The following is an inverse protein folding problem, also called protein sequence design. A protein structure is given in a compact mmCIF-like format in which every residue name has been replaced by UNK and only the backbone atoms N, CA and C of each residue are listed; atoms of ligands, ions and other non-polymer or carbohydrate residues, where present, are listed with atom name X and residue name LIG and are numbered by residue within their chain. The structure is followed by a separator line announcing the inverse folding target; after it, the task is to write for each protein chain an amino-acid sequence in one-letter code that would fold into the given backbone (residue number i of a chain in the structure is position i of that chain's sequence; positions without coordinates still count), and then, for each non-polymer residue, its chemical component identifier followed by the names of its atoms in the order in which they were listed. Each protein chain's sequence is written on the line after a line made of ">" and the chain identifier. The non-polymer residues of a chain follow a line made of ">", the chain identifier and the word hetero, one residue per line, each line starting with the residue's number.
data_IF_533301161520
#
_entry.id   IF_533301161520
#
_cell.length_a   1.000
_cell.length_b   1.000
_cell.length_c   1.000
_cell.angle_alpha   90.00
_cell.angle_beta   90.00
_cell.angle_gamma   90.00
#
_symmetry.space_group_name_H-M   'P 1'
#
loop_
_entity.id
_entity.type
_entity.pdbx_description
1 polymer ?
#
# COMPACT_ATOMS: atom_id res chain seq x y z
N UNK A 1 4.39 -0.99 12.91
CA UNK A 1 4.52 -1.08 11.55
C UNK A 1 3.94 -0.39 10.56
N UNK A 2 2.54 -0.78 10.74
CA UNK A 2 1.67 -0.11 10.19
C UNK A 2 1.30 1.19 9.76
N UNK A 3 1.53 1.88 10.94
CA UNK A 3 1.19 3.15 11.59
C UNK A 3 2.31 4.21 11.14
N UNK A 4 3.73 3.72 10.73
CA UNK A 4 4.62 4.22 10.47
C UNK A 4 4.61 4.39 9.06
N UNK A 5 4.15 3.09 8.39
CA UNK A 5 3.78 3.27 6.84
C UNK A 5 2.36 3.91 6.26
N UNK A 6 1.75 4.51 7.15
CA UNK A 6 0.40 5.20 7.01
C UNK A 6 1.08 6.65 7.32
N UNK A 7 1.95 7.13 7.90
CA UNK A 7 2.17 8.44 8.08
C UNK A 7 3.10 8.79 7.28
N UNK A 8 4.28 7.72 6.68
CA UNK A 8 5.04 7.56 5.22
C UNK A 8 4.04 8.16 3.99
N UNK A 9 3.31 7.58 3.66
CA UNK A 9 2.30 7.78 2.78
C UNK A 9 1.60 8.88 2.88
N UNK A 10 0.86 9.66 3.89
CA UNK A 10 0.59 10.61 4.32
C UNK A 10 1.05 11.80 4.34
N UNK A 11 2.29 11.90 4.70
CA UNK A 11 3.05 12.68 4.31
C UNK A 11 4.17 13.03 3.37
N UNK A 12 4.39 12.12 2.48
CA UNK A 12 4.81 12.25 0.88
C UNK A 12 3.56 12.26 -0.30
N UNK A 13 3.02 12.59 -0.68
CA UNK A 13 2.39 12.85 -1.57
C UNK A 13 2.35 12.22 -2.77
N UNK A 14 3.74 12.70 -3.42
CA UNK A 14 4.45 11.60 -4.64
C UNK A 14 3.95 10.04 -4.03
N UNK A 15 4.58 9.46 -3.30
CA UNK A 15 4.48 8.13 -2.73
C UNK A 15 3.38 7.41 -2.39
N UNK A 16 2.60 8.70 -1.97
CA UNK A 16 0.93 8.03 -2.03
C UNK A 16 0.84 7.50 -3.21
N UNK A 17 0.91 8.54 -4.51
CA UNK A 17 0.20 8.53 -5.67
C UNK A 17 0.73 7.40 -6.05
N UNK A 18 2.13 7.01 -6.20
CA UNK A 18 2.97 5.79 -7.03
C UNK A 18 2.35 4.34 -5.97
N UNK A 19 1.83 4.71 -4.94
CA UNK A 19 1.72 3.30 -3.95
C UNK A 19 -0.14 2.96 -4.62
N UNK A 20 -0.90 4.53 -4.61
CA UNK A 20 -2.30 3.97 -4.98
C UNK A 20 -2.28 3.46 -6.61
N UNK A 21 -1.58 4.28 -7.54
CA UNK A 21 -1.10 3.81 -9.17
C UNK A 21 -0.73 2.06 -9.02
N UNK A 22 -0.69 1.34 -8.09
CA UNK A 22 -0.27 -0.01 -8.24
C UNK A 22 -1.32 -0.72 -8.37
N UNK A 23 -2.35 -0.21 -8.50
CA UNK A 23 -4.28 -0.45 -8.43
C UNK A 23 -3.99 -1.84 -7.01
N UNK A 24 -4.76 -2.85 -8.14
CA UNK A 24 -5.23 -4.05 -7.43
C UNK A 24 -3.76 -4.96 -7.53
N UNK A 25 -2.76 -4.80 -8.24
CA UNK A 25 -1.79 -5.63 -8.03
C UNK A 25 -1.17 -5.98 -6.63
N UNK A 26 -0.55 -7.13 -6.49
CA UNK A 26 -0.36 -7.72 -5.28
C UNK A 26 0.93 -7.25 -5.00
N UNK A 27 1.36 -6.78 -4.24
CA UNK A 27 3.15 -6.20 -3.92
C UNK A 27 3.23 -7.19 -2.90
N UNK A 28 4.78 -7.46 -2.95
CA UNK A 28 6.03 -8.58 -2.91
C UNK A 28 6.99 -7.97 -2.60
N UNK A 29 7.63 -7.95 -1.38
CA UNK A 29 9.15 -7.81 -1.19
C UNK A 29 9.89 -8.52 -1.40
N UNK A 30 10.46 -8.64 -2.43
CA UNK A 30 11.44 -9.78 -2.91
C UNK A 30 12.89 -9.33 -2.33
N UNK A 31 13.44 -10.19 -1.80
CA UNK A 31 14.79 -9.78 -1.07
C UNK A 31 16.21 -11.08 -1.41
N UNK A 32 16.84 -10.79 -1.33
CA UNK A 32 17.97 -12.02 -1.51
C UNK A 32 18.93 -12.15 -0.37
N UNK A 33 18.52 -11.35 1.04
CA UNK A 33 19.70 -11.22 2.12
C UNK A 33 18.85 -11.99 3.25
N UNK A 34 18.07 -13.05 2.83
CA UNK A 34 17.27 -13.77 3.87
C UNK A 34 16.18 -13.51 5.12
N UNK A 35 15.82 -12.26 4.54
CA UNK A 35 14.27 -12.05 5.32
C UNK A 35 12.98 -12.43 4.70
N UNK A 36 12.73 -13.83 5.48
CA UNK A 36 11.45 -14.36 5.28
C UNK A 36 9.93 -13.63 6.12
N UNK A 37 10.34 -12.83 6.77
CA UNK A 37 9.26 -12.31 7.94
C UNK A 37 8.90 -11.04 7.04
N UNK A 38 9.51 -10.25 6.70
CA UNK A 38 9.19 -8.48 5.71
C UNK A 38 8.70 -9.20 4.73
N UNK A 39 9.57 -10.03 3.92
CA UNK A 39 9.23 -10.55 2.68
C UNK A 39 9.61 -11.46 2.23
N UNK A 40 9.89 -11.84 0.92
CA UNK A 40 10.26 -13.17 0.10
C UNK A 40 11.60 -13.68 -0.45
N UNK A 41 12.19 -14.25 -0.61
CA UNK A 41 13.54 -14.92 -0.80
C UNK A 41 12.88 -16.23 -1.69
N UNK A 42 13.02 -16.50 -3.12
CA UNK A 42 12.84 -17.42 -3.91
C UNK A 42 11.30 -17.67 -3.77
N UNK A 43 10.19 -16.82 -3.88
CA UNK A 43 8.79 -16.93 -3.69
C UNK A 43 8.31 -17.40 -2.22
N UNK A 44 9.28 -17.86 -0.75
CA UNK A 44 9.22 -18.66 0.27
C UNK A 44 9.40 -17.08 1.39
N UNK A 45 8.39 -17.23 2.57
CA UNK A 45 8.43 -16.02 3.27
C UNK A 45 6.98 -15.41 3.09
N UNK A 46 7.05 -14.45 4.50
CA UNK A 46 5.00 -14.04 4.61
C UNK A 46 5.01 -12.87 4.12
N UNK A 47 5.63 -11.59 3.85
CA UNK A 47 5.64 -10.64 3.06
C UNK A 47 4.96 -9.44 3.69
N UNK A 48 4.92 -9.49 5.17
CA UNK A 48 4.62 -8.60 6.23
C UNK A 48 4.41 -7.55 5.39
N UNK A 49 5.43 -7.25 4.67
CA UNK A 49 5.79 -5.25 4.75
C UNK A 49 4.39 -4.77 3.12
N UNK A 50 4.24 -6.42 2.29
CA UNK A 50 3.76 -5.78 1.37
C UNK A 50 2.12 -6.13 1.75
N UNK A 51 2.27 -6.76 2.40
CA UNK A 51 0.64 -6.82 3.51
C UNK A 51 0.20 -5.74 3.84
N UNK A 52 1.27 -5.07 4.48
CA UNK A 52 1.12 -3.74 5.34
C UNK A 52 0.32 -2.91 4.07
N UNK A 53 1.41 -2.63 2.96
CA UNK A 53 1.36 -1.54 2.22
C UNK A 53 -0.08 -1.70 1.28
N UNK A 54 -0.28 -2.86 1.05
CA UNK A 54 -1.90 -3.02 0.27
C UNK A 54 -2.85 -2.82 1.07
N UNK A 55 -2.79 -3.17 2.80
CA UNK A 55 -3.73 -2.36 3.74
C UNK A 55 -3.81 -0.53 3.65
N UNK A 56 -2.09 -0.36 3.60
CA UNK A 56 -2.64 1.29 3.74
C UNK A 56 -3.20 2.05 2.80
N UNK A 57 -2.85 1.09 1.34
CA UNK A 57 -3.16 1.35 0.00
C UNK A 57 -5.14 1.52 0.16
N UNK A 58 -5.47 0.73 0.58
CA UNK A 58 -7.17 0.40 0.73
C UNK A 58 -7.61 1.30 1.19
N UNK A 59 -7.16 2.17 2.46
CA UNK A 59 -7.38 2.73 3.48
C UNK A 59 -7.05 4.28 2.74
N UNK A 60 -6.41 4.22 2.49
CA UNK A 60 -6.39 5.85 1.34
C UNK A 60 -6.88 5.68 0.69
N UNK A 61 -7.23 5.00 -0.41
CA UNK A 61 -8.34 5.49 -1.19
C UNK A 61 -9.49 5.22 -0.67
N UNK A 62 -10.20 4.76 0.36
CA UNK A 62 -11.66 5.30 0.73
C UNK A 62 -11.52 6.08 1.41
N UNK A 63 -10.22 7.07 2.05
CA UNK A 63 -10.22 8.39 2.82
C UNK A 63 -10.46 9.30 1.62
N UNK A 64 -9.99 8.89 0.49
CA UNK A 64 -9.94 9.81 -1.28
C UNK A 64 -11.92 9.60 -1.74
N UNK A 65 -11.83 8.80 -1.88
CA UNK A 65 -13.72 8.38 -2.27
C UNK A 65 -14.16 9.08 -1.07
N UNK A 66 -14.08 8.63 -0.14
CA UNK A 66 -15.57 8.93 1.02
C UNK A 66 -14.92 10.32 1.57
N UNK A 67 -14.40 11.45 0.64
CA UNK A 67 -13.97 13.11 1.07
C UNK A 67 -15.32 13.80 1.00
N UNK A 68 -15.46 14.65 1.54
CA UNK A 68 -16.81 15.50 1.53
C UNK A 68 -17.16 16.08 0.03
N UNK A 69 -16.23 16.27 -0.67
CA UNK A 69 -15.89 17.18 -2.31
C UNK A 69 -16.03 16.02 -3.54
N UNK A 70 -15.44 14.39 -3.30
CA UNK A 70 -15.13 13.71 -4.18
C UNK A 70 -16.77 12.84 -4.68
N UNK A 71 -16.84 13.09 -5.79
CA UNK A 71 -18.26 12.80 -6.57
C UNK A 71 -17.54 11.26 -7.04
N UNK A 72 -18.75 9.80 -6.42
CA UNK A 72 -18.38 8.82 -6.89
C UNK A 72 -17.94 8.97 -8.89
N UNK A 73 -17.38 8.35 -9.27
CA UNK A 73 -17.03 8.44 -10.87
C UNK A 73 -18.59 7.68 -11.30
N UNK A 74 -19.22 6.90 -10.48
CA UNK A 74 -20.00 5.88 -10.64
C UNK A 74 -21.72 6.92 -11.29
N UNK A 75 -21.30 8.32 -10.40
CA UNK A 75 -22.24 9.28 -10.36
C UNK A 75 -22.30 10.32 -11.68
N UNK A 76 -21.04 10.21 -12.56
CA UNK A 76 -20.79 10.87 -13.33
C UNK A 76 -20.89 10.35 -15.00
#
# INVERSE_FOLDING_TARGET
>A
MYEICMCKFMQNPELRDKLLATGESTLIEGNNWGDYFWGKVNNCGENQLGIILMDVRAKLQWNAETAPNNIPQCLQ
#
